data_IF_480717334015
#
_entry.id   IF_480717334015
#
_cell.length_a   1.000
_cell.length_b   1.000
_cell.length_c   1.000
_cell.angle_alpha   90.00
_cell.angle_beta   90.00
_cell.angle_gamma   90.00
#
_symmetry.space_group_name_H-M   'P 1'
#
loop_
_entity.id
_entity.type
_entity.pdbx_description
1 polymer ?
#
# COMPACT_ATOMS: atom_id res chain seq x y z
N UNK A 1 11.42 -5.78 -13.06
CA UNK A 1 11.92 -4.65 -11.87
C UNK A 1 10.96 -4.70 -10.57
N UNK A 2 11.36 -4.83 -9.58
CA UNK A 2 10.53 -5.06 -8.60
C UNK A 2 9.71 -3.01 -8.48
N UNK A 3 8.51 -2.85 -7.88
CA UNK A 3 7.55 -1.66 -7.71
C UNK A 3 8.32 -1.36 -6.45
N UNK A 4 7.21 -0.34 -5.75
CA UNK A 4 7.95 0.42 -4.86
C UNK A 4 6.89 0.90 -4.05
N UNK A 5 6.72 1.15 -2.47
CA UNK A 5 5.80 1.44 -2.23
C UNK A 5 6.49 3.21 -1.98
N UNK A 6 5.43 3.90 -2.00
CA UNK A 6 5.80 5.40 -1.59
C UNK A 6 5.13 5.81 -0.96
N UNK A 7 5.33 6.29 0.62
CA UNK A 7 4.87 7.22 1.63
C UNK A 7 4.79 8.30 1.78
N UNK A 8 3.57 8.94 1.99
CA UNK A 8 3.35 10.59 2.00
C UNK A 8 2.71 10.67 2.71
N UNK A 9 2.80 11.85 2.99
CA UNK A 9 1.44 13.04 3.85
C UNK A 9 0.64 13.36 3.46
N UNK A 10 -0.60 13.33 3.35
CA UNK A 10 -1.55 13.94 3.07
C UNK A 10 -2.01 15.61 3.13
N UNK A 11 -2.94 16.10 3.33
CA UNK A 11 -3.26 17.66 3.22
C UNK A 11 -3.74 18.01 4.65
N UNK A 12 -4.32 16.23 4.89
CA UNK A 12 -4.94 16.71 6.42
C UNK A 12 -3.77 15.87 7.47
N UNK A 13 -2.59 16.52 6.95
CA UNK A 13 -1.31 15.63 7.83
C UNK A 13 -1.66 14.53 8.68
N UNK A 14 -2.15 13.40 8.07
CA UNK A 14 -2.02 11.83 7.88
C UNK A 14 -0.99 11.35 7.08
N UNK A 15 -0.72 10.17 7.02
CA UNK A 15 0.04 8.92 6.31
C UNK A 15 -0.37 8.10 5.60
N UNK A 16 -0.17 8.41 4.34
CA UNK A 16 -0.96 7.52 2.98
C UNK A 16 0.10 6.57 2.43
N UNK A 17 0.01 5.88 1.79
CA UNK A 17 0.73 5.13 1.36
C UNK A 17 0.34 4.82 -0.38
N UNK A 18 1.18 4.00 -1.48
CA UNK A 18 0.46 3.81 -2.42
C UNK A 18 2.12 2.32 -3.22
N UNK A 19 1.56 2.02 -4.07
CA UNK A 19 2.14 0.91 -4.39
C UNK A 19 2.41 1.18 -6.14
N UNK A 20 3.39 1.17 -6.44
CA UNK A 20 4.24 1.65 -8.03
C UNK A 20 4.49 0.41 -8.40
N UNK A 21 4.21 -0.04 -9.61
CA UNK A 21 5.48 -0.83 -10.60
C UNK A 21 6.26 -0.46 -10.65
N UNK A 22 7.15 -1.56 -12.00
CA UNK A 22 8.81 -1.29 -11.96
C UNK A 22 8.93 0.12 -13.21
N UNK A 23 7.28 -0.13 -14.03
CA UNK A 23 7.25 1.04 -14.59
C UNK A 23 6.96 2.54 -14.35
N UNK A 24 6.47 2.76 -12.87
CA UNK A 24 6.23 4.21 -12.35
C UNK A 24 4.58 3.82 -12.10
N UNK A 25 3.94 2.64 -12.43
CA UNK A 25 2.28 3.13 -12.60
C UNK A 25 1.75 3.03 -11.11
N UNK A 26 1.05 3.31 -10.98
CA UNK A 26 0.34 3.31 -9.70
C UNK A 26 -0.35 1.78 -9.51
N UNK A 27 -0.24 0.57 -9.34
CA UNK A 27 -1.08 -0.30 -9.44
C UNK A 27 -1.85 -0.58 -8.04
N UNK A 28 -1.76 0.25 -6.48
CA UNK A 28 -2.55 -0.09 -5.82
C UNK A 28 -2.14 1.17 -4.91
N UNK A 29 -3.59 1.62 -3.86
CA UNK A 29 -3.51 2.75 -2.79
C UNK A 29 -3.66 2.07 -1.43
N UNK A 30 -3.60 2.47 -0.32
CA UNK A 30 -4.04 2.08 0.69
C UNK A 30 -4.86 2.78 1.06
N UNK A 31 -6.13 1.54 1.33
CA UNK A 31 -7.73 2.28 1.93
C UNK A 31 -7.51 3.20 3.25
N UNK A 32 -6.59 3.58 4.13
CA UNK A 32 -6.54 4.17 5.37
C UNK A 32 -5.21 4.99 5.24
N UNK A 33 -5.61 6.32 6.50
CA UNK A 33 -4.71 7.07 6.44
C UNK A 33 -4.73 7.30 7.96
N UNK A 34 -3.48 7.00 8.17
CA UNK A 34 -2.66 7.01 9.39
C UNK A 34 -2.11 8.15 9.86
N UNK A 35 -2.52 8.11 11.74
CA UNK A 35 -1.90 9.39 12.06
C UNK A 35 -0.42 8.92 12.50
N UNK A 36 -0.20 8.30 12.27
CA UNK A 36 1.88 8.47 12.63
C UNK A 36 2.57 7.39 10.96
N UNK A 37 3.35 7.95 10.87
CA UNK A 37 4.81 7.59 10.37
C UNK A 37 4.61 5.69 10.60
N UNK A 38 4.70 5.68 11.62
CA UNK A 38 5.14 3.97 11.84
C UNK A 38 3.76 3.13 11.81
N UNK A 39 2.48 3.68 11.97
CA UNK A 39 1.38 2.74 11.92
C UNK A 39 0.96 2.54 10.24
N UNK A 40 1.71 3.67 9.19
CA UNK A 40 1.69 3.17 7.97
C UNK A 40 2.97 2.27 7.31
N UNK A 41 3.82 2.39 8.29
CA UNK A 41 4.93 1.46 8.21
C UNK A 41 4.52 0.12 8.13
N UNK A 42 3.87 0.06 9.07
CA UNK A 42 3.40 -1.58 9.33
C UNK A 42 2.66 -1.79 8.59
N UNK A 43 1.56 -1.36 8.15
CA UNK A 43 0.86 -1.06 7.42
C UNK A 43 1.45 -2.19 5.73
N UNK A 44 2.10 -1.28 5.38
CA UNK A 44 2.69 -1.50 4.15
C UNK A 44 3.63 -3.18 4.64
N UNK A 45 4.05 -2.88 5.85
CA UNK A 45 4.93 -4.31 5.93
C UNK A 45 3.80 -5.40 5.88
N UNK A 46 2.48 -5.25 6.56
CA UNK A 46 1.53 -6.30 6.59
C UNK A 46 1.48 -6.75 5.74
N UNK A 47 1.27 -6.01 4.13
CA UNK A 47 0.70 -6.18 3.22
C UNK A 47 2.25 -6.98 2.39
N UNK A 48 3.60 -6.23 1.99
CA UNK A 48 4.44 -7.43 2.36
C UNK A 48 4.39 -8.82 2.74
N UNK A 49 4.01 -8.70 3.34
CA UNK A 49 4.24 -9.86 4.40
C UNK A 49 3.17 -11.08 3.45
N UNK A 50 2.02 -10.42 3.14
CA UNK A 50 0.66 -11.19 3.06
C UNK A 50 0.15 -11.46 1.32
N UNK A 51 0.68 -10.37 0.75
CA UNK A 51 0.46 -10.08 -0.40
C UNK A 51 0.77 -11.36 -1.34
N UNK A 52 1.95 -11.43 -1.39
CA UNK A 52 2.82 -12.76 -2.36
C UNK A 52 1.44 -14.21 -2.31
N UNK A 53 1.18 -14.58 -0.86
CA UNK A 53 0.59 -15.69 -0.49
C UNK A 53 -0.70 -15.74 -0.89
N UNK A 54 -1.67 -14.20 -0.65
CA UNK A 54 -3.17 -13.93 -0.72
C UNK A 54 -3.48 -14.82 -1.78
N UNK A 55 -4.84 -15.53 -2.01
CA UNK A 55 -5.54 -16.28 -2.76
C UNK A 55 -6.53 -15.42 -3.31
N UNK A 56 -6.80 -15.57 -4.46
CA UNK A 56 -7.70 -14.70 -5.43
C UNK A 56 -8.99 -15.13 -5.24
N UNK A 57 -10.06 -14.37 -3.98
CA UNK A 57 -11.36 -14.80 -4.22
C UNK A 57 -12.39 -14.36 -4.92
N UNK A 58 -12.65 -15.11 -6.31
CA UNK A 58 -13.11 -13.85 -7.04
C UNK A 58 -14.54 -14.49 -6.72
N UNK A 59 -15.17 -12.96 -6.07
CA UNK A 59 -16.60 -12.84 -5.84
C UNK A 59 -17.64 -11.90 -6.89
N UNK A 60 -17.10 -12.08 -7.85
CA UNK A 60 -18.34 -11.77 -9.31
C UNK A 60 -19.09 -13.01 -9.47
N UNK A 61 -20.12 -12.19 -10.03
CA UNK A 61 -21.07 -13.37 -10.16
C UNK A 61 -21.45 -13.63 -11.65
#
# INVERSE_FOLDING_TARGET
MAGKFELYEDKAGQFRFRLKAGNGEVIATGSESYKTKAAALNGIESIKKNAGEAKIDDQTS
#
